data_IF_366068362854
#
_entry.id   IF_366068362854
#
_cell.length_a   1.000
_cell.length_b   1.000
_cell.length_c   1.000
_cell.angle_alpha   90.00
_cell.angle_beta   90.00
_cell.angle_gamma   90.00
#
_symmetry.space_group_name_H-M   'P 1'
#
loop_
_entity.id
_entity.type
_entity.pdbx_description
1 polymer ?
#
# COMPACT_ATOMS: atom_id res chain seq x y z
N UNK A 1 -73.96 1.23 -52.88
CA UNK A 1 -74.50 1.96 -54.31
C UNK A 1 -73.20 2.95 -53.94
N UNK A 2 -72.15 3.28 -54.51
CA UNK A 2 -71.51 3.67 -55.98
C UNK A 2 -71.69 5.34 -55.74
N UNK A 3 -70.64 5.86 -55.97
CA UNK A 3 -70.16 5.73 -57.03
C UNK A 3 -68.90 7.16 -56.90
N UNK A 4 -67.32 6.81 -56.62
CA UNK A 4 -66.24 7.51 -57.42
C UNK A 4 -65.90 9.10 -57.76
N UNK A 5 -64.75 8.59 -57.51
CA UNK A 5 -63.66 9.76 -58.77
C UNK A 5 -64.03 11.14 -58.78
N UNK A 6 -62.96 12.13 -58.68
CA UNK A 6 -61.39 11.92 -58.82
C UNK A 6 -60.81 13.74 -58.75
N UNK A 7 -59.28 13.66 -58.30
CA UNK A 7 -58.41 13.99 -59.00
C UNK A 7 -57.98 15.82 -59.18
N UNK A 8 -56.93 15.90 -58.94
CA UNK A 8 -55.84 16.90 -59.15
C UNK A 8 -55.96 18.52 -58.91
N UNK A 9 -55.32 19.21 -58.44
CA UNK A 9 -54.25 19.76 -59.48
C UNK A 9 -53.49 20.71 -58.71
N UNK A 10 -51.92 20.81 -58.74
CA UNK A 10 -51.09 21.71 -58.03
C UNK A 10 -50.75 23.09 -58.17
N UNK A 11 -50.66 23.90 -57.99
CA UNK A 11 -50.32 25.08 -57.70
C UNK A 11 -50.66 26.46 -58.55
N UNK A 12 -50.98 27.76 -57.66
CA UNK A 12 -50.04 28.80 -58.55
C UNK A 12 -50.35 29.82 -57.23
N UNK A 13 -49.55 30.67 -56.75
CA UNK A 13 -49.31 32.40 -56.45
C UNK A 13 -47.80 32.29 -55.95
N UNK A 14 -47.80 33.30 -57.08
CA UNK A 14 -46.33 34.17 -57.40
C UNK A 14 -46.33 35.39 -56.31
N UNK A 15 -45.64 35.93 -54.99
CA UNK A 15 -44.72 36.90 -55.51
C UNK A 15 -45.52 38.45 -55.44
N UNK A 16 -45.38 38.81 -54.00
CA UNK A 16 -45.22 40.36 -54.05
C UNK A 16 -44.14 40.77 -52.93
N UNK A 17 -43.06 41.01 -53.60
CA UNK A 17 -42.05 41.67 -52.87
C UNK A 17 -42.37 43.18 -52.18
N UNK A 18 -41.54 43.61 -50.72
CA UNK A 18 -40.94 44.38 -50.73
C UNK A 18 -40.30 44.08 -49.61
N UNK A 19 -38.93 44.09 -49.37
CA UNK A 19 -37.78 45.09 -48.64
C UNK A 19 -37.65 44.47 -46.86
N UNK A 20 -37.05 43.46 -46.83
CA UNK A 20 -36.23 43.55 -45.65
C UNK A 20 -34.73 43.38 -45.99
N UNK A 21 -34.23 44.75 -45.49
CA UNK A 21 -32.52 44.59 -45.76
C UNK A 21 -31.89 43.41 -45.76
N UNK A 22 -30.56 43.55 -46.81
CA UNK A 22 -29.50 42.69 -47.25
C UNK A 22 -28.26 43.13 -45.86
N UNK A 23 -28.60 42.06 -45.27
CA UNK A 23 -26.85 41.83 -44.36
C UNK A 23 -26.55 39.54 -44.73
N UNK A 24 -26.77 40.04 -45.51
CA UNK A 24 -26.48 38.30 -46.44
C UNK A 24 -24.79 38.13 -46.26
N UNK A 25 -24.55 37.11 -45.55
CA UNK A 25 -23.12 36.45 -45.75
C UNK A 25 -22.15 36.84 -45.23
N UNK A 26 -21.64 36.17 -44.21
CA UNK A 26 -20.25 35.02 -43.77
C UNK A 26 -20.31 34.47 -42.59
N UNK A 27 -20.90 33.29 -42.33
CA UNK A 27 -20.31 31.99 -41.26
C UNK A 27 -19.25 32.08 -42.38
N UNK A 28 -18.03 32.51 -41.66
CA UNK A 28 -16.52 31.60 -41.13
C UNK A 28 -15.56 32.73 -40.79
N UNK A 29 -15.56 32.12 -39.93
CA UNK A 29 -13.76 32.57 -38.76
C UNK A 29 -14.24 33.54 -37.30
N UNK A 30 -14.24 33.20 -36.66
CA UNK A 30 -13.72 33.92 -35.18
C UNK A 30 -14.13 33.41 -33.97
N UNK A 31 -13.60 31.81 -34.32
CA UNK A 31 -13.65 30.61 -33.27
C UNK A 31 -12.56 30.08 -32.90
N UNK A 32 -11.73 31.49 -32.66
CA UNK A 32 -9.89 31.31 -32.56
C UNK A 32 -9.47 32.24 -31.74
N UNK A 33 -9.63 31.98 -30.33
CA UNK A 33 -8.87 32.40 -29.34
C UNK A 33 -9.03 31.95 -27.92
N UNK A 34 -9.53 30.68 -27.49
CA UNK A 34 -9.17 30.40 -25.92
C UNK A 34 -7.93 30.63 -26.18
N UNK A 35 -7.33 30.85 -25.37
CA UNK A 35 -5.51 31.26 -24.37
C UNK A 35 -5.41 29.58 -24.31
N UNK A 36 -4.52 28.85 -25.28
CA UNK A 36 -4.11 27.89 -24.48
C UNK A 36 -3.44 28.43 -23.08
N UNK A 37 -4.00 27.65 -22.35
CA UNK A 37 -3.29 27.69 -20.73
C UNK A 37 -1.89 26.91 -21.11
N UNK A 38 -0.71 27.35 -21.39
CA UNK A 38 0.18 26.62 -21.10
C UNK A 38 0.19 25.22 -20.04
N UNK A 39 1.01 23.99 -20.55
CA UNK A 39 0.94 23.29 -19.48
C UNK A 39 1.74 23.53 -18.42
N UNK A 40 2.33 24.24 -18.32
CA UNK A 40 2.99 24.73 -17.43
C UNK A 40 2.32 26.14 -16.39
N UNK A 41 1.57 26.53 -16.75
CA UNK A 41 0.34 27.44 -16.30
C UNK A 41 -0.75 26.51 -15.78
N UNK A 42 -0.92 25.42 -15.97
CA UNK A 42 -2.05 24.43 -15.12
C UNK A 42 -1.22 24.01 -14.11
N UNK A 43 -0.13 23.77 -14.43
CA UNK A 43 0.75 23.59 -13.20
C UNK A 43 1.10 24.02 -12.24
N UNK A 44 1.04 25.46 -11.95
CA UNK A 44 1.20 26.42 -10.96
C UNK A 44 -0.17 26.82 -10.15
N UNK A 45 -1.11 25.69 -10.73
CA UNK A 45 -2.75 26.15 -10.10
C UNK A 45 -3.14 24.78 -9.07
N UNK A 46 -2.76 23.64 -9.41
CA UNK A 46 -2.39 22.37 -8.60
C UNK A 46 -2.26 22.77 -7.00
N UNK A 47 -3.32 22.98 -6.30
CA UNK A 47 -3.21 22.99 -5.34
C UNK A 47 -2.36 21.42 -4.49
N UNK A 48 -1.06 21.42 -4.90
CA UNK A 48 -0.32 20.23 -4.28
C UNK A 48 -0.11 20.05 -2.43
N UNK A 49 -0.71 21.25 -1.83
CA UNK A 49 -0.35 20.94 -0.54
C UNK A 49 -1.28 19.62 0.81
N UNK A 50 -2.28 18.87 -0.41
CA UNK A 50 -2.84 18.10 -0.25
C UNK A 50 -2.62 16.72 -0.17
N UNK A 51 -1.24 17.10 -0.55
CA UNK A 51 -0.18 15.65 -0.38
C UNK A 51 0.97 15.69 0.05
N UNK A 52 1.70 16.62 0.76
CA UNK A 52 2.67 17.16 1.64
C UNK A 52 3.22 15.77 2.46
N UNK A 53 1.97 15.30 2.99
CA UNK A 53 2.28 13.75 4.00
C UNK A 53 2.89 12.91 3.02
N UNK A 54 2.73 12.67 2.10
CA UNK A 54 2.74 11.50 0.95
C UNK A 54 3.91 11.72 0.58
N UNK A 55 4.55 13.15 0.03
CA UNK A 55 5.60 13.86 -0.39
C UNK A 55 6.52 13.48 0.83
N UNK A 56 6.71 14.02 1.86
CA UNK A 56 7.33 14.05 3.28
C UNK A 56 7.64 12.55 3.59
N UNK A 57 6.90 11.76 3.53
CA UNK A 57 7.35 10.31 3.61
C UNK A 57 8.00 9.62 2.69
N UNK A 58 8.01 10.17 1.40
CA UNK A 58 8.44 9.68 0.36
C UNK A 58 9.72 10.42 0.14
N UNK A 59 9.90 11.43 0.64
CA UNK A 59 11.40 11.99 0.75
C UNK A 59 12.31 11.49 1.74
N UNK A 60 11.65 10.90 3.04
CA UNK A 60 11.80 10.03 4.04
C UNK A 60 12.47 8.27 3.40
N UNK A 61 11.58 7.59 2.37
CA UNK A 61 12.19 6.53 2.06
C UNK A 61 12.92 6.13 0.92
N UNK A 62 12.75 7.00 0.04
CA UNK A 62 13.08 6.82 -1.58
C UNK A 62 14.51 7.67 -0.93
N UNK A 63 15.34 6.93 -2.24
CA UNK A 63 16.89 7.50 -2.35
C UNK A 63 16.39 9.12 -3.14
N UNK A 64 17.57 9.76 -3.48
CA UNK A 64 17.52 11.21 -3.73
C UNK A 64 16.99 11.12 -5.49
N UNK A 65 17.61 10.30 -5.93
CA UNK A 65 17.59 10.20 -7.67
C UNK A 65 15.78 9.42 -7.71
N UNK A 66 15.29 8.61 -6.87
CA UNK A 66 14.05 7.96 -7.12
C UNK A 66 13.11 9.11 -6.43
N UNK A 67 13.29 10.02 -5.66
CA UNK A 67 12.66 10.76 -5.22
C UNK A 67 12.19 12.09 -6.33
N UNK A 68 13.17 12.19 -6.49
CA UNK A 68 13.20 13.17 -7.84
C UNK A 68 12.28 13.01 -9.10
N UNK A 69 12.41 11.50 -9.02
CA UNK A 69 11.38 10.70 -9.93
C UNK A 69 10.18 10.58 -9.70
N UNK A 70 9.68 10.60 -8.43
CA UNK A 70 8.68 10.25 -7.67
C UNK A 70 7.71 11.82 -7.96
N UNK A 71 8.44 13.04 -7.86
CA UNK A 71 7.65 14.35 -7.98
C UNK A 71 7.41 15.01 -9.51
N UNK A 72 8.07 13.91 -10.02
CA UNK A 72 8.03 13.88 -11.63
C UNK A 72 6.76 13.32 -11.77
N UNK A 73 6.81 11.84 -11.63
CA UNK A 73 5.85 11.09 -12.17
C UNK A 73 4.40 11.10 -10.93
N UNK A 74 4.27 12.16 -9.89
CA UNK A 74 3.44 12.39 -9.78
C UNK A 74 2.96 13.82 -10.81
N UNK A 75 3.48 14.81 -10.70
CA UNK A 75 3.05 15.73 -11.74
C UNK A 75 2.54 15.21 -12.92
N UNK A 76 3.20 14.42 -13.26
CA UNK A 76 2.62 13.49 -14.74
C UNK A 76 1.19 12.95 -14.18
N UNK A 77 0.78 11.98 -13.48
CA UNK A 77 -0.33 11.74 -12.85
C UNK A 77 -1.48 12.34 -12.89
N UNK A 78 -0.82 13.37 -12.22
CA UNK A 78 -2.01 14.81 -11.79
C UNK A 78 -2.49 15.49 -13.21
N UNK A 79 -1.62 15.07 -14.07
CA UNK A 79 -1.79 15.74 -15.61
C UNK A 79 -2.71 14.85 -16.41
N UNK A 80 -2.02 13.51 -16.98
CA UNK A 80 -2.51 12.91 -17.60
C UNK A 80 -2.27 11.46 -16.52
N UNK A 81 -3.12 10.95 -15.96
CA UNK A 81 -2.92 9.91 -14.69
C UNK A 81 -2.81 8.81 -15.93
N UNK A 82 -3.66 8.15 -17.07
CA UNK A 82 -3.78 6.69 -17.80
C UNK A 82 -2.54 7.16 -18.37
N UNK A 83 -1.41 7.96 -18.86
CA UNK A 83 -0.61 8.04 -19.76
C UNK A 83 0.46 7.21 -18.39
N UNK A 84 0.61 8.43 -17.39
CA UNK A 84 1.35 8.05 -16.05
C UNK A 84 1.08 6.60 -15.74
N UNK A 85 0.43 5.81 -15.62
CA UNK A 85 0.00 4.39 -15.12
C UNK A 85 0.94 3.64 -16.05
N UNK A 86 0.43 3.74 -17.59
CA UNK A 86 1.46 3.11 -18.66
C UNK A 86 2.84 3.89 -18.77
N UNK A 87 3.33 4.48 -18.35
CA UNK A 87 4.52 5.22 -18.29
C UNK A 87 5.24 4.23 -17.18
N UNK A 88 4.67 4.14 -15.72
CA UNK A 88 5.28 3.57 -14.97
C UNK A 88 5.50 2.52 -14.44
N UNK A 89 3.88 1.58 -14.68
CA UNK A 89 3.72 0.30 -14.11
C UNK A 89 3.56 -0.33 -15.70
N UNK A 90 2.71 0.34 -16.77
CA UNK A 90 2.16 -0.99 -17.72
C UNK A 90 0.75 -0.79 -18.03
N UNK A 91 0.33 -1.31 -19.20
CA UNK A 91 -0.59 -1.02 -20.13
C UNK A 91 -1.87 -1.81 -18.81
N UNK A 92 -1.48 -2.97 -18.37
CA UNK A 92 -1.83 -3.64 -17.80
C UNK A 92 -2.40 -3.29 -16.14
N UNK A 93 -1.66 -2.19 -16.15
CA UNK A 93 -2.35 -1.91 -14.70
C UNK A 93 -3.38 -0.57 -14.74
N UNK A 94 -4.48 -0.49 -16.05
CA UNK A 94 -5.05 0.22 -16.34
C UNK A 94 -6.73 -0.71 -16.65
N UNK A 95 -6.00 -2.07 -16.87
CA UNK A 95 -7.14 -3.09 -16.93
C UNK A 95 -7.69 -3.51 -15.48
N UNK A 96 -9.48 -4.15 -15.53
CA UNK A 96 -9.36 -5.12 -14.06
C UNK A 96 -8.39 -5.82 -13.53
N UNK A 97 -8.12 -5.98 -12.48
CA UNK A 97 -7.39 -6.49 -11.43
C UNK A 97 -6.92 -6.05 -10.46
N UNK A 98 -6.26 -7.04 -9.40
CA UNK A 98 -5.86 -6.58 -8.06
C UNK A 98 -4.78 -5.64 -8.33
N UNK A 99 -3.83 -5.09 -9.31
CA UNK A 99 -2.97 -3.98 -9.10
C UNK A 99 -3.42 -2.71 -10.15
N UNK A 100 -4.88 -2.93 -10.44
CA UNK A 100 -5.55 -1.65 -11.07
C UNK A 100 -4.98 -0.62 -9.90
N UNK A 101 -4.73 0.57 -10.74
CA UNK A 101 -4.48 2.08 -10.42
C UNK A 101 -5.38 2.80 -11.07
N UNK A 102 -6.41 3.20 -10.09
CA UNK A 102 -7.82 3.96 -10.38
C UNK A 102 -7.78 5.29 -9.65
N UNK A 103 -6.64 5.30 -8.61
CA UNK A 103 -6.78 6.69 -7.87
C UNK A 103 -5.48 7.01 -7.84
N UNK A 104 -5.15 8.19 -7.09
CA UNK A 104 -3.71 8.71 -7.03
C UNK A 104 -3.20 7.97 -5.87
N UNK A 105 -3.88 7.91 -4.50
CA UNK A 105 -3.19 6.41 -3.68
C UNK A 105 -2.96 4.89 -4.32
N UNK A 106 -3.80 4.48 -5.54
CA UNK A 106 -3.30 3.42 -6.32
C UNK A 106 -2.02 3.66 -6.67
N UNK A 107 -1.73 4.68 -7.49
CA UNK A 107 -0.13 5.19 -8.12
C UNK A 107 0.86 5.32 -7.19
N UNK A 108 0.52 6.23 -5.98
CA UNK A 108 1.60 6.28 -4.95
C UNK A 108 2.07 5.06 -4.33
N UNK A 109 0.97 4.21 -3.51
CA UNK A 109 1.35 2.85 -3.21
C UNK A 109 1.73 2.02 -3.85
N UNK A 110 1.61 1.53 -5.24
CA UNK A 110 2.23 1.17 -6.78
C UNK A 110 4.23 1.41 -6.51
N UNK A 111 3.85 2.86 -6.31
CA UNK A 111 4.90 3.38 -6.88
C UNK A 111 6.27 3.31 -5.59
N UNK A 112 5.59 3.16 -4.85
CA UNK A 112 6.81 2.42 -3.54
C UNK A 112 7.34 1.36 -3.71
N UNK A 113 5.99 0.51 -4.20
CA UNK A 113 6.31 -0.96 -4.28
C UNK A 113 7.21 -1.12 -5.17
N UNK A 114 7.06 -0.27 -6.21
CA UNK A 114 8.12 -0.69 -7.57
C UNK A 114 9.19 -0.01 -6.94
N UNK A 115 9.67 1.19 -6.74
CA UNK A 115 10.66 2.33 -6.53
C UNK A 115 11.54 2.46 -5.19
N UNK A 116 11.23 1.93 -4.14
CA UNK A 116 11.74 2.12 -2.80
C UNK A 116 12.15 0.78 -2.59
N UNK A 117 13.35 0.86 -1.83
CA UNK A 117 13.74 -0.41 -0.85
C UNK A 117 12.31 -0.85 0.19
N UNK A 118 11.24 -1.42 -0.37
CA UNK A 118 10.29 -1.99 0.61
C UNK A 118 10.06 -3.24 0.45
N UNK A 119 9.31 -3.81 1.25
CA UNK A 119 8.90 -5.46 1.06
C UNK A 119 7.24 -5.42 1.43
N UNK A 120 6.48 -5.77 0.06
CA UNK A 120 4.96 -6.19 -0.13
C UNK A 120 4.54 -7.17 0.27
N UNK A 121 3.91 -6.89 1.59
CA UNK A 121 3.41 -8.61 2.31
C UNK A 121 1.83 -8.16 1.95
N UNK A 122 1.27 -8.99 1.31
CA UNK A 122 0.13 -9.68 1.40
C UNK A 122 -0.50 -10.06 2.15
N UNK A 123 -1.79 -9.89 3.47
CA UNK A 123 -2.14 -10.60 4.35
C UNK A 123 -2.33 -11.80 3.96
N UNK A 124 -2.39 -12.79 4.92
CA UNK A 124 -2.04 -14.04 5.12
C UNK A 124 -1.63 -14.94 3.71
N UNK A 125 -0.92 -14.39 3.24
CA UNK A 125 0.69 -14.77 2.19
C UNK A 125 1.36 -15.40 2.89
N UNK A 126 2.44 -16.55 2.47
CA UNK A 126 3.06 -17.38 3.04
C UNK A 126 4.74 -16.75 1.87
N UNK A 127 5.86 -16.60 2.64
CA UNK A 127 6.92 -16.22 1.99
C UNK A 127 7.65 -14.93 2.45
N UNK A 128 6.93 -14.45 3.96
CA UNK A 128 7.58 -13.19 4.67
C UNK A 128 9.04 -13.52 4.90
N UNK A 129 9.36 -14.52 5.54
CA UNK A 129 10.58 -14.83 5.86
C UNK A 129 11.78 -14.54 5.04
N UNK A 130 11.50 -15.00 3.59
CA UNK A 130 12.59 -14.35 2.54
C UNK A 130 12.18 -13.06 2.20
N UNK A 131 10.94 -12.29 2.37
CA UNK A 131 10.57 -10.91 2.47
C UNK A 131 11.41 -10.45 2.88
N UNK A 132 11.29 -10.29 4.15
CA UNK A 132 12.10 -9.71 5.23
C UNK A 132 13.24 -9.65 5.12
N UNK A 133 13.73 -11.13 4.68
CA UNK A 133 15.59 -10.98 4.28
C UNK A 133 16.12 -10.34 3.11
N UNK A 134 15.23 -10.29 1.85
CA UNK A 134 15.29 -9.53 0.86
C UNK A 134 15.13 -8.12 1.38
N UNK A 135 14.32 -7.45 1.95
CA UNK A 135 14.18 -6.18 2.27
C UNK A 135 15.19 -5.56 3.42
N UNK A 136 16.15 -6.45 4.60
CA UNK A 136 16.99 -6.21 5.24
C UNK A 136 18.46 -6.26 4.13
N UNK A 137 18.53 -7.20 2.98
CA UNK A 137 19.42 -6.91 1.90
C UNK A 137 19.32 -5.86 1.18
N UNK A 138 18.10 -5.23 1.06
CA UNK A 138 18.16 -4.26 0.03
C UNK A 138 18.42 -2.82 0.57
N UNK A 139 18.82 -2.94 2.03
CA UNK A 139 19.39 -1.96 3.18
C UNK A 139 20.86 -1.80 3.33
N UNK A 140 21.32 -3.26 2.73
CA UNK A 140 22.99 -4.02 2.98
C UNK A 140 22.97 -4.30 4.52
N UNK A 141 21.64 -4.88 4.83
CA UNK A 141 22.10 -5.48 6.23
C UNK A 141 21.96 -7.32 6.66
N UNK A 142 23.02 -7.92 6.39
CA UNK A 142 23.35 -9.20 5.95
C UNK A 142 22.18 -9.81 7.01
N UNK A 143 21.41 -10.28 6.66
CA UNK A 143 20.11 -11.00 7.46
C UNK A 143 20.24 -12.14 8.58
N UNK A 144 21.67 -12.92 7.93
CA UNK A 144 22.21 -14.00 8.96
C UNK A 144 23.29 -13.64 9.77
N UNK A 145 23.54 -11.71 9.70
CA UNK A 145 24.38 -11.53 10.88
C UNK A 145 23.30 -10.88 12.10
N UNK A 146 21.81 -11.42 12.03
CA UNK A 146 20.91 -11.18 13.20
C UNK A 146 20.85 -12.08 13.87
N UNK A 147 20.28 -12.09 14.93
CA UNK A 147 19.93 -13.35 16.02
C UNK A 147 18.90 -14.03 15.77
N UNK A 148 18.49 -14.54 14.21
CA UNK A 148 16.92 -14.96 14.30
C UNK A 148 17.40 -16.36 13.47
N UNK A 149 16.34 -17.16 14.43
CA UNK A 149 16.38 -18.67 13.41
C UNK A 149 15.53 -18.19 12.36
N UNK A 150 15.71 -17.62 11.26
CA UNK A 150 15.20 -17.70 9.92
C UNK A 150 14.72 -18.93 9.28
N UNK A 151 15.58 -20.21 9.35
CA UNK A 151 15.24 -21.80 9.19
C UNK A 151 13.63 -22.08 9.48
N UNK A 152 13.81 -22.13 11.19
CA UNK A 152 12.52 -22.42 12.11
C UNK A 152 11.63 -21.33 11.90
N UNK A 153 11.57 -19.90 11.44
CA UNK A 153 10.42 -19.21 10.64
C UNK A 153 9.59 -19.91 9.76
N UNK A 154 10.39 -19.83 8.94
CA UNK A 154 10.20 -20.37 7.48
C UNK A 154 9.54 -21.84 7.45
N UNK A 155 9.92 -22.58 8.45
CA UNK A 155 9.10 -24.03 8.35
C UNK A 155 7.90 -23.50 8.87
N UNK A 156 7.42 -23.27 10.36
CA UNK A 156 6.29 -22.37 10.66
C UNK A 156 5.56 -21.71 9.97
N UNK A 157 5.53 -21.17 8.79
CA UNK A 157 4.66 -20.58 8.09
C UNK A 157 3.99 -21.20 7.66
N UNK A 158 3.96 -22.80 7.64
CA UNK A 158 3.05 -23.34 7.37
C UNK A 158 1.79 -24.14 8.15
N UNK A 159 2.33 -23.91 9.65
CA UNK A 159 1.98 -24.15 10.61
C UNK A 159 1.31 -23.12 11.18
N UNK A 160 1.29 -21.86 11.66
CA UNK A 160 1.20 -20.78 12.16
C UNK A 160 0.26 -19.96 11.76
N UNK A 161 -0.44 -19.33 11.48
CA UNK A 161 -1.48 -18.02 11.49
C UNK A 161 -0.88 -16.57 11.12
N UNK A 162 -1.46 -15.91 10.54
CA UNK A 162 -0.54 -14.40 10.50
C UNK A 162 -0.16 -14.01 11.64
N UNK A 163 -0.13 -14.11 12.94
CA UNK A 163 0.67 -14.00 14.07
C UNK A 163 2.23 -14.02 13.84
N UNK A 164 2.28 -15.07 13.12
CA UNK A 164 3.99 -15.33 12.64
C UNK A 164 4.68 -14.36 12.02
N UNK A 165 4.06 -13.77 11.04
CA UNK A 165 4.37 -12.29 10.73
C UNK A 165 5.04 -10.92 11.63
N UNK A 166 4.15 -11.02 12.51
CA UNK A 166 4.17 -9.86 13.30
C UNK A 166 5.32 -10.50 14.34
N UNK A 167 5.42 -11.61 14.87
CA UNK A 167 5.97 -12.13 15.65
C UNK A 167 7.91 -11.83 15.22
N UNK A 168 7.51 -12.62 13.51
CA UNK A 168 9.20 -12.16 12.97
C UNK A 168 9.00 -10.58 12.81
N UNK A 169 8.58 -10.03 12.69
CA UNK A 169 8.62 -8.50 12.60
C UNK A 169 9.38 -8.02 14.24
N UNK A 170 8.62 -8.42 15.24
CA UNK A 170 8.82 -8.23 16.46
C UNK A 170 10.55 -8.31 16.87
N UNK A 171 10.99 -9.68 16.29
CA UNK A 171 12.43 -10.53 17.08
C UNK A 171 13.08 -9.41 15.39
N UNK A 172 12.93 -9.24 14.62
CA UNK A 172 13.69 -8.57 13.68
C UNK A 172 13.68 -6.86 14.32
N UNK A 173 12.67 -6.57 14.55
CA UNK A 173 12.56 -5.01 15.22
C UNK A 173 14.15 -5.05 16.62
N UNK A 174 14.17 -5.76 17.10
CA UNK A 174 14.64 -5.94 18.23
C UNK A 174 16.19 -6.15 18.08
N UNK A 175 16.48 -7.03 16.85
CA UNK A 175 18.13 -7.00 16.23
C UNK A 175 18.38 -5.98 15.38
N UNK A 176 17.62 -4.80 15.08
CA UNK A 176 17.46 -3.62 14.18
C UNK A 176 17.71 -2.31 15.21
N UNK A 177 17.40 -2.56 16.32
CA UNK A 177 17.49 -1.27 17.45
C UNK A 177 18.94 -0.68 17.84
N UNK A 178 19.81 -1.77 17.71
CA UNK A 178 21.26 -2.06 18.34
C UNK A 178 22.03 -1.86 17.25
N UNK A 179 21.34 -1.67 16.07
CA UNK A 179 21.83 -1.28 14.78
C UNK A 179 21.70 0.81 14.74
N UNK A 180 20.60 0.94 15.16
CA UNK A 180 20.60 2.12 15.38
C UNK A 180 19.29 2.43 13.91
N UNK A 181 18.59 1.08 13.10
CA UNK A 181 17.53 1.16 12.50
C UNK A 181 16.30 1.06 13.14
N UNK A 182 15.52 1.20 12.51
CA UNK A 182 13.54 0.64 12.33
C UNK A 182 13.45 0.47 11.65
N UNK A 183 12.50 -0.79 12.00
CA UNK A 183 11.62 -1.50 10.92
C UNK A 183 10.60 -1.09 11.12
N UNK A 184 10.01 -0.87 10.40
CA UNK A 184 7.96 -0.70 10.47
C UNK A 184 6.99 -0.56 9.01
N UNK A 185 5.90 -1.18 9.03
CA UNK A 185 4.48 -1.09 7.97
C UNK A 185 4.04 0.58 7.67
N UNK A 186 3.46 0.29 6.65
CA UNK A 186 2.61 1.17 6.30
C UNK A 186 1.34 0.24 5.76
N UNK A 187 0.24 0.94 6.09
CA UNK A 187 -0.90 0.24 4.78
C UNK A 187 -1.93 1.49 5.16
N UNK A 188 -2.59 1.88 3.77
CA UNK A 188 -3.24 3.15 3.52
C UNK A 188 -4.19 2.77 3.00
N UNK A 189 -5.07 1.18 3.62
CA UNK A 189 -6.69 0.36 3.28
C UNK A 189 -6.33 -0.64 2.04
N UNK A 190 -5.18 -0.67 2.31
CA UNK A 190 -5.18 -2.06 1.60
C UNK A 190 -5.32 -3.47 2.57
N UNK A 191 -5.43 -4.44 1.61
CA UNK A 191 -5.21 -6.12 2.29
C UNK A 191 -3.79 -6.57 2.04
N UNK A 192 -2.95 -5.62 2.57
CA UNK A 192 -1.60 -5.48 2.44
C UNK A 192 -0.41 -4.68 3.18
N UNK A 193 0.44 -5.16 3.96
CA UNK A 193 1.65 -3.98 4.47
C UNK A 193 2.76 -4.01 3.58
N UNK A 194 3.24 -2.62 3.49
CA UNK A 194 4.30 -2.24 2.58
C UNK A 194 5.75 -2.06 3.74
N UNK A 195 6.51 -2.57 4.49
CA UNK A 195 7.15 -2.69 5.24
C UNK A 195 8.63 -2.31 4.79
N UNK A 196 8.88 -1.41 5.39
CA UNK A 196 10.34 -0.37 5.28
C UNK A 196 11.80 -0.78 6.28
N UNK A 197 13.00 -0.46 6.11
CA UNK A 197 13.90 -0.18 7.33
C UNK A 197 14.13 0.98 6.75
N UNK A 198 14.60 1.80 7.88
CA UNK A 198 15.18 3.04 7.73
C UNK A 198 15.70 3.47 8.94
N UNK A 199 16.64 4.31 8.93
CA UNK A 199 18.19 4.40 10.24
C UNK A 199 16.72 5.42 11.24
N UNK A 200 16.60 4.99 12.53
CA UNK A 200 15.67 5.31 13.22
C UNK A 200 15.91 6.51 13.66
N UNK A 201 16.53 7.88 13.62
CA UNK A 201 16.56 9.17 13.13
C UNK A 201 15.36 9.57 12.26
N UNK A 202 14.94 8.84 11.26
CA UNK A 202 14.11 8.88 9.85
C UNK A 202 12.75 8.52 10.49
N UNK A 203 12.63 7.43 10.80
CA UNK A 203 11.41 6.41 11.32
C UNK A 203 10.82 7.91 12.02
N UNK A 204 11.29 8.04 13.20
CA UNK A 204 10.83 9.67 14.37
C UNK A 204 10.40 10.86 13.37
N UNK A 205 10.60 11.25 11.98
CA UNK A 205 10.19 11.82 11.43
C UNK A 205 8.68 11.04 10.73
N UNK A 206 8.64 10.35 10.46
CA UNK A 206 7.53 9.33 9.53
C UNK A 206 6.68 8.80 10.65
N UNK A 207 6.57 8.79 11.89
CA UNK A 207 6.10 8.39 12.81
C UNK A 207 5.81 9.84 13.29
N UNK A 208 4.56 10.68 13.03
CA UNK A 208 4.23 11.79 13.69
C UNK A 208 3.07 12.30 13.76
N UNK A 209 2.18 11.19 13.72
CA UNK A 209 0.32 11.04 14.29
C UNK A 209 0.05 11.40 12.04
N UNK A 210 0.52 10.56 11.42
CA UNK A 210 0.32 10.35 10.02
C UNK A 210 -1.61 10.24 9.98
N UNK A 211 -2.08 10.97 8.87
CA UNK A 211 -3.57 10.69 8.62
C UNK A 211 -3.67 9.92 7.25
N UNK A 212 -2.67 10.22 6.51
CA UNK A 212 -3.17 9.13 5.28
C UNK A 212 -2.72 7.54 5.04
N UNK A 213 -1.93 7.35 6.06
CA UNK A 213 -1.88 5.89 6.52
C UNK A 213 -1.85 5.37 8.16
N UNK A 214 -1.97 4.06 8.17
CA UNK A 214 -1.76 3.23 9.35
C UNK A 214 -0.06 3.06 9.38
N UNK A 215 1.17 3.41 10.42
CA UNK A 215 1.89 2.69 10.96
C UNK A 215 1.55 1.06 11.30
N UNK A 216 2.69 0.47 11.38
CA UNK A 216 2.92 -0.72 11.81
C UNK A 216 4.27 -1.06 12.44
N UNK A 217 4.07 -0.63 13.96
CA UNK A 217 5.08 -1.04 14.24
C UNK A 217 5.04 -1.42 15.67
N UNK A 218 5.80 -1.71 16.84
CA UNK A 218 5.55 -2.03 17.78
C UNK A 218 4.70 -1.65 18.88
N UNK A 219 4.99 -0.18 18.51
CA UNK A 219 3.32 -0.10 19.79
C UNK A 219 1.88 -0.48 19.66
N UNK A 220 1.77 -0.34 17.69
CA UNK A 220 1.03 -0.91 17.31
C UNK A 220 0.51 -2.26 17.26
N UNK A 221 1.51 -2.90 17.44
CA UNK A 221 1.51 -4.56 17.58
C UNK A 221 0.93 -4.79 19.47
N UNK A 222 1.40 -4.08 19.99
CA UNK A 222 0.95 -3.92 22.04
C UNK A 222 -0.12 -3.46 21.54
N UNK A 223 -0.77 -2.93 20.77
CA UNK A 223 -2.54 -2.92 20.84
C UNK A 223 -3.26 -4.06 20.30
N UNK A 224 -2.94 -4.79 20.02
CA UNK A 224 -3.49 -6.16 19.32
C UNK A 224 -3.22 -7.29 20.35
N UNK A 225 -1.85 -7.61 20.60
CA UNK A 225 -1.13 -8.78 21.38
C UNK A 225 -1.00 -8.03 22.80
N UNK A 226 -1.11 -9.24 23.64
CA UNK A 226 -0.51 -9.09 25.08
C UNK A 226 0.82 -9.45 24.82
N UNK A 227 0.85 -10.17 25.58
CA UNK A 227 2.45 -10.48 25.50
C UNK A 227 2.76 -11.62 25.00
N UNK A 228 3.45 -11.90 23.92
CA UNK A 228 4.05 -13.26 23.02
C UNK A 228 5.28 -13.90 23.75
N UNK A 229 5.43 -14.79 24.20
CA UNK A 229 6.82 -15.68 24.44
C UNK A 229 7.01 -16.84 23.22
N UNK A 230 8.30 -16.77 23.33
CA UNK A 230 8.96 -17.94 22.61
C UNK A 230 9.22 -18.94 23.16
N UNK A 231 9.05 -19.77 23.58
CA UNK A 231 9.61 -21.42 24.12
C UNK A 231 10.54 -21.84 24.07
N UNK A 232 11.53 -21.66 25.02
CA UNK A 232 12.92 -21.87 25.12
C UNK A 232 13.31 -23.25 25.69
N UNK A 233 12.80 -23.92 26.22
CA UNK A 233 12.82 -25.14 27.10
C UNK A 233 11.94 -26.34 27.07
N UNK A 234 11.81 -27.40 27.35
CA UNK A 234 10.94 -28.20 27.46
C UNK A 234 9.68 -27.49 28.64
N UNK A 235 7.94 -27.26 28.13
CA UNK A 235 7.13 -27.05 29.15
C UNK A 235 6.32 -28.26 29.40
N UNK A 236 7.02 -29.66 29.49
CA UNK A 236 6.13 -31.16 29.01
C UNK A 236 4.72 -30.99 29.24
N UNK A 237 4.06 -30.16 27.92
CA UNK A 237 3.14 -29.95 27.25
C UNK A 237 3.22 -30.86 25.88
N UNK A 238 1.74 -31.80 25.86
CA UNK A 238 1.80 -32.20 24.43
C UNK A 238 1.69 -31.20 23.40
N UNK A 239 2.14 -31.17 22.65
CA UNK A 239 2.21 -30.73 20.79
C UNK A 239 2.90 -29.06 21.20
N UNK A 240 3.34 -28.92 22.56
CA UNK A 240 4.41 -27.68 22.18
C UNK A 240 6.11 -28.30 22.41
N UNK A 241 6.79 -27.33 21.82
CA UNK A 241 7.87 -27.48 21.17
C UNK A 241 8.87 -26.33 21.67
N UNK A 242 10.36 -26.62 21.90
CA UNK A 242 11.23 -25.53 22.01
C UNK A 242 11.31 -24.64 20.54
N UNK A 243 10.92 -23.23 20.18
CA UNK A 243 10.77 -22.41 19.37
C UNK A 243 9.36 -22.04 19.66
N UNK A 244 8.38 -22.58 19.63
CA UNK A 244 7.27 -22.14 19.57
C UNK A 244 6.38 -21.11 20.32
N UNK A 245 5.32 -20.35 20.03
CA UNK A 245 5.31 -19.17 20.11
C UNK A 245 3.75 -19.42 20.94
N UNK A 246 3.51 -18.68 22.38
CA UNK A 246 2.46 -18.29 23.27
C UNK A 246 2.23 -16.87 23.17
N UNK A 247 1.05 -16.67 23.03
CA UNK A 247 0.08 -15.40 23.62
C UNK A 247 -0.18 -15.93 25.05
N UNK A 248 -0.37 -14.46 25.90
CA UNK A 248 -0.76 -14.78 27.39
C UNK A 248 -2.18 -14.30 26.85
N UNK A 249 -2.92 -14.79 27.65
CA UNK A 249 -4.02 -13.73 27.92
C UNK A 249 -4.32 -14.13 29.31
N UNK A 250 -4.45 -13.33 30.18
CA UNK A 250 -4.05 -13.29 31.72
C UNK A 250 -3.69 -14.21 32.33
N UNK A 251 -4.16 -15.14 32.57
CA UNK A 251 -2.97 -16.43 33.60
C UNK A 251 -2.83 -17.24 32.71
N UNK A 252 -3.16 -17.34 31.28
CA UNK A 252 -2.98 -18.77 30.45
C UNK A 252 -2.73 -18.62 29.48
N UNK A 253 -2.15 -19.05 28.56
CA UNK A 253 -0.93 -19.40 27.32
C UNK A 253 -1.65 -20.18 26.43
N UNK A 254 -1.51 -19.46 25.13
CA UNK A 254 -2.24 -19.82 24.06
C UNK A 254 -1.14 -20.33 22.97
N UNK A 255 -1.10 -21.67 22.32
CA UNK A 255 -0.54 -21.48 21.07
C UNK A 255 -0.95 -20.77 19.94
N UNK A 256 -0.66 -20.60 18.99
CA UNK A 256 -0.35 -19.57 18.06
C UNK A 256 -0.65 -20.44 16.38
N UNK A 257 -1.26 -21.65 16.33
CA UNK A 257 -1.49 -22.71 15.58
C UNK A 257 -2.59 -21.88 14.20
N UNK A 258 -2.52 -22.31 13.36
CA UNK A 258 -3.59 -22.23 12.32
C UNK A 258 -4.18 -23.44 12.76
N UNK A 259 -4.09 -24.65 12.66
CA UNK A 259 -4.62 -25.49 12.92
C UNK A 259 -5.26 -25.17 14.89
N UNK A 260 -6.18 -24.97 14.46
CA UNK A 260 -7.04 -24.79 16.26
C UNK A 260 -7.00 -26.48 16.63
N UNK A 261 -7.09 -27.20 16.10
CA UNK A 261 -7.14 -28.83 16.74
C UNK A 261 -6.11 -28.81 17.69
N UNK A 262 -4.78 -28.47 16.83
CA UNK A 262 -2.79 -28.59 17.69
C UNK A 262 -2.77 -27.42 18.80
N UNK A 263 -4.14 -26.35 18.89
CA UNK A 263 -4.12 -25.47 19.87
C UNK A 263 -4.42 -25.70 21.21
N UNK A 264 -2.95 -25.70 21.92
CA UNK A 264 -3.26 -25.65 23.67
C UNK A 264 -3.37 -24.67 24.44
N UNK A 265 -3.65 -24.81 25.90
CA UNK A 265 -4.15 -23.89 26.86
C UNK A 265 -3.03 -24.37 28.16
N UNK A 266 -2.07 -23.51 28.23
CA UNK A 266 -1.00 -24.19 29.50
C UNK A 266 -1.39 -22.78 30.28
N UNK A 267 -1.53 -23.30 31.70
CA UNK A 267 -1.59 -22.67 32.80
C UNK A 267 -0.28 -22.09 33.32
N UNK A 268 -0.37 -21.27 34.28
CA UNK A 268 0.98 -21.22 35.28
C UNK A 268 2.40 -21.20 34.52
N UNK A 269 2.73 -20.99 33.59
CA UNK A 269 4.08 -21.02 32.94
C UNK A 269 5.26 -19.55 33.99
N UNK A 270 6.00 -20.15 34.67
CA UNK A 270 6.80 -19.09 35.49
C UNK A 270 7.73 -18.45 33.94
N UNK A 271 6.74 -17.29 34.08
CA UNK A 271 7.55 -16.06 32.63
C UNK A 271 9.27 -15.44 33.13
N UNK A 272 9.79 -15.77 34.57
CA UNK A 272 11.09 -15.60 34.77
C UNK A 272 11.88 -16.53 34.55
N UNK A 273 11.49 -17.99 34.28
CA UNK A 273 12.33 -19.09 34.08
C UNK A 273 12.66 -18.78 32.19
N UNK A 274 14.08 -17.67 31.66
CA UNK A 274 13.96 -17.73 30.87
C UNK A 274 14.99 -18.95 30.02
N UNK A 275 15.32 -20.47 30.85
CA UNK A 275 15.05 -21.52 30.60
C UNK A 275 14.22 -22.47 29.63
N UNK A 276 12.83 -21.51 30.16
CA UNK A 276 11.73 -21.84 29.63
C UNK A 276 11.02 -21.33 28.54
N UNK A 277 10.61 -19.62 28.58
CA UNK A 277 10.32 -18.94 28.09
C UNK A 277 10.66 -17.50 28.22
N UNK A 278 10.88 -16.96 26.80
CA UNK A 278 11.32 -15.54 26.66
C UNK A 278 10.07 -14.85 25.90
N UNK A 279 10.09 -13.54 26.20
CA UNK A 279 9.26 -12.64 25.84
C UNK A 279 9.84 -11.91 24.75
N UNK A 280 8.76 -12.05 23.56
CA UNK A 280 9.46 -11.34 22.09
C UNK A 280 8.45 -10.67 21.80
N UNK A 281 7.32 -10.24 22.63
CA UNK A 281 6.31 -8.95 21.55
C UNK A 281 5.52 -8.93 23.08
#
# INVERSE_FOLDING_TARGET
MSNSENSNEKKQEEIKDEKISETEINEDKNLKTRKKVSKNDMLNHIDLSIYNELDDFAAEVLDTDNFLKYVEARREYLFEAEEAVKKYFGEEFLNDGENKISTFSDFYYQYLVKYSDSYLYKFMAKGYTDGFRELLGKKGINPDGLNVDWESIRLKELEYDESLVDILYSIVNYELEHRRYSIFGINMGYESTLYFVVPEKTFFRIDNEPELFTVFDIGFLETIYNEIYEVTGDLGTENVRVGDFLEKRGNEYYTLFDDLSKNVVIENIDENDESKVKIIL
#
